data_IF_981129611772
#
_entry.id   IF_981129611772
#
_cell.length_a   1.000
_cell.length_b   1.000
_cell.length_c   1.000
_cell.angle_alpha   90.00
_cell.angle_beta   90.00
_cell.angle_gamma   90.00
#
_symmetry.space_group_name_H-M   'P 1'
#
loop_
_entity.id
_entity.type
_entity.pdbx_description
1 polymer ?
#
# COMPACT_ATOMS: atom_id res chain seq x y z
N UNK A 1 28.85 2.19 -13.11
CA UNK A 1 28.99 1.99 -11.09
C UNK A 1 27.46 1.53 -11.06
N UNK A 2 27.03 0.73 -10.85
CA UNK A 2 25.56 -0.04 -10.00
C UNK A 2 25.33 1.20 -8.86
N UNK A 3 24.23 1.79 -8.65
CA UNK A 3 23.54 2.34 -7.22
C UNK A 3 23.66 0.96 -6.28
N UNK A 4 24.06 1.56 -4.73
CA UNK A 4 23.81 0.83 -3.83
C UNK A 4 22.50 0.20 -3.61
N UNK A 5 22.30 -0.73 -3.30
CA UNK A 5 21.03 -1.09 -2.98
C UNK A 5 20.02 -0.65 -2.08
N UNK A 6 21.16 -0.04 -1.06
CA UNK A 6 20.40 0.48 0.46
C UNK A 6 19.55 2.24 -0.20
N UNK A 7 20.70 2.20 -1.37
CA UNK A 7 20.44 3.95 -1.87
C UNK A 7 19.07 3.80 -2.35
N UNK A 8 18.62 2.58 -3.35
CA UNK A 8 17.67 2.22 -4.23
C UNK A 8 16.52 2.24 -3.39
N UNK A 9 16.19 1.63 -2.29
CA UNK A 9 15.37 1.28 -1.44
C UNK A 9 15.08 3.36 -0.79
N UNK A 10 16.18 3.77 -0.68
CA UNK A 10 15.79 4.84 0.04
C UNK A 10 15.31 6.26 -0.59
N UNK A 11 15.38 6.01 -2.19
CA UNK A 11 15.00 6.80 -2.98
C UNK A 11 13.49 6.24 -3.70
N UNK A 12 13.22 5.44 -3.16
CA UNK A 12 11.65 5.02 -3.34
C UNK A 12 11.20 4.80 -2.42
N UNK A 13 11.21 4.83 -0.91
CA UNK A 13 11.07 5.00 -0.11
C UNK A 13 10.66 6.56 0.88
N UNK A 14 11.51 7.35 0.31
CA UNK A 14 11.42 8.51 0.11
C UNK A 14 9.98 9.22 -1.01
N UNK A 15 10.26 8.50 -1.92
CA UNK A 15 8.59 9.24 -2.80
C UNK A 15 7.82 8.37 -2.51
N UNK A 16 7.42 7.18 -2.46
CA UNK A 16 6.30 6.25 -1.48
C UNK A 16 6.17 7.17 -0.21
N UNK A 17 6.63 7.48 1.15
CA UNK A 17 6.19 8.62 2.05
C UNK A 17 5.83 9.54 1.73
N UNK A 18 6.22 10.04 1.23
CA UNK A 18 5.72 11.97 0.54
C UNK A 18 4.49 11.53 -0.95
N UNK A 19 4.36 10.69 -1.05
CA UNK A 19 2.86 10.52 -1.90
C UNK A 19 2.14 9.77 -0.08
N UNK A 20 2.58 9.36 0.54
CA UNK A 20 1.33 8.74 1.30
C UNK A 20 1.38 10.12 2.50
N UNK A 21 1.89 11.03 2.73
CA UNK A 21 2.09 12.00 3.24
C UNK A 21 1.23 13.40 2.27
N UNK A 22 1.00 13.59 1.41
CA UNK A 22 -0.26 14.06 0.61
C UNK A 22 -1.70 13.24 0.81
N UNK A 23 -1.71 12.09 0.17
CA UNK A 23 -2.62 11.36 0.98
C UNK A 23 -3.43 12.04 2.28
N UNK A 24 -2.69 11.31 3.37
CA UNK A 24 -2.87 11.58 4.60
C UNK A 24 -3.15 13.09 5.24
N UNK A 25 -2.93 14.34 3.83
CA UNK A 25 -3.15 15.66 4.10
C UNK A 25 -4.22 16.06 3.55
N UNK A 26 -4.81 15.34 2.49
CA UNK A 26 -6.31 15.61 1.17
C UNK A 26 -7.29 14.91 1.51
N UNK A 27 -7.13 14.02 2.10
CA UNK A 27 -8.05 12.73 2.22
C UNK A 27 -8.98 13.38 3.88
N UNK A 28 -8.11 13.46 4.80
CA UNK A 28 -9.25 13.70 5.65
C UNK A 28 -10.20 15.64 5.88
N UNK A 29 -9.57 16.65 4.50
CA UNK A 29 -10.26 17.13 4.04
C UNK A 29 -11.95 17.16 3.21
N UNK A 30 -11.58 15.88 2.50
CA UNK A 30 -12.49 15.24 1.43
C UNK A 30 -13.66 14.67 2.07
N UNK A 31 -13.49 13.87 3.28
CA UNK A 31 -14.12 12.53 3.90
C UNK A 31 -14.09 12.53 5.30
N UNK A 32 -13.29 13.94 6.58
CA UNK A 32 -13.41 14.26 7.37
C UNK A 32 -12.39 13.14 8.31
N UNK A 33 -12.79 13.13 9.84
CA UNK A 33 -11.50 12.73 10.55
C UNK A 33 -12.34 11.44 11.23
N UNK A 34 -13.93 11.20 11.01
CA UNK A 34 -14.39 10.51 12.04
C UNK A 34 -13.98 8.94 11.43
N UNK A 35 -13.46 8.62 10.02
CA UNK A 35 -12.62 7.18 9.93
C UNK A 35 -11.20 7.67 9.42
N UNK A 36 -10.24 6.54 9.76
CA UNK A 36 -8.77 6.57 9.22
C UNK A 36 -9.05 6.25 8.08
N UNK A 37 -9.97 6.91 6.58
CA UNK A 37 -9.93 6.95 5.22
C UNK A 37 -8.56 6.66 4.77
N UNK A 38 -7.74 7.88 5.14
CA UNK A 38 -6.49 7.91 4.60
C UNK A 38 -5.56 6.39 4.43
N UNK A 39 -5.47 6.25 5.82
CA UNK A 39 -4.45 4.90 5.68
C UNK A 39 -5.52 3.51 5.11
N UNK A 40 -6.27 3.61 5.49
CA UNK A 40 -7.35 2.61 4.80
C UNK A 40 -7.01 2.52 3.06
N UNK A 41 -7.44 4.15 2.42
CA UNK A 41 -6.88 4.18 1.06
C UNK A 41 -5.64 3.73 0.50
N UNK A 42 -5.13 3.87 1.19
CA UNK A 42 -3.32 3.80 0.99
C UNK A 42 -3.16 2.53 1.26
N UNK A 43 -3.53 2.06 2.37
CA UNK A 43 -2.76 0.57 1.91
C UNK A 43 -3.93 -0.36 1.38
N UNK A 44 -4.99 -0.53 0.84
CA UNK A 44 -5.62 -0.74 0.06
C UNK A 44 -5.41 -0.69 -1.60
N UNK A 45 -4.84 0.38 -1.35
CA UNK A 45 -4.60 0.86 -3.08
C UNK A 45 -3.34 -0.03 -3.37
N UNK A 46 -2.35 0.38 -2.37
CA UNK A 46 -1.00 0.04 -2.30
C UNK A 46 -0.87 -1.72 -2.56
N UNK A 47 -1.98 -2.66 -1.80
CA UNK A 47 -2.03 -3.76 -2.04
C UNK A 47 -2.43 -4.31 -3.12
N UNK A 48 -3.06 -3.48 -3.98
CA UNK A 48 -3.48 -3.32 -5.26
C UNK A 48 -3.02 -3.53 -6.86
N UNK A 49 -1.66 -2.50 -6.06
CA UNK A 49 -0.86 -1.87 -6.96
C UNK A 49 0.40 -3.31 -7.04
N UNK A 50 1.09 -3.44 -5.84
CA UNK A 50 1.47 -4.43 -5.36
C UNK A 50 1.03 -6.10 -6.12
N UNK A 51 -0.16 -6.45 -6.15
CA UNK A 51 -0.94 -7.47 -7.23
C UNK A 51 -0.67 -7.16 -8.80
N UNK A 52 -1.26 -5.86 -9.09
CA UNK A 52 -1.23 -5.47 -10.41
C UNK A 52 0.98 -6.25 -10.54
N UNK A 53 1.25 -5.56 -9.94
CA UNK A 53 2.60 -5.25 -10.15
C UNK A 53 3.29 -7.14 -10.36
N UNK A 54 3.02 -7.60 -9.24
CA UNK A 54 3.79 -9.03 -8.79
C UNK A 54 2.51 -10.21 -10.56
N UNK A 55 1.42 -9.67 -10.78
CA UNK A 55 0.77 -10.16 -11.61
C UNK A 55 1.32 -10.06 -13.49
N UNK A 56 1.95 -8.91 -13.74
CA UNK A 56 2.72 -8.51 -14.61
C UNK A 56 3.83 -9.36 -14.59
N UNK A 57 4.43 -9.16 -13.66
CA UNK A 57 5.67 -10.04 -13.84
C UNK A 57 5.46 -12.05 -13.73
N UNK A 58 4.69 -12.42 -13.34
CA UNK A 58 4.40 -13.98 -13.39
C UNK A 58 3.93 -14.42 -14.76
N UNK A 59 3.46 -13.23 -15.65
CA UNK A 59 2.40 -14.01 -16.89
C UNK A 59 2.98 -13.45 -18.12
N UNK A 60 4.11 -12.22 -18.15
CA UNK A 60 4.92 -11.72 -18.95
C UNK A 60 6.13 -12.39 -19.67
N UNK A 61 5.91 -13.31 -20.40
CA UNK A 61 7.30 -13.97 -20.99
C UNK A 61 8.65 -13.61 -20.94
N UNK A 62 9.74 -14.07 -20.32
CA UNK A 62 11.02 -13.70 -20.39
C UNK A 62 11.45 -12.50 -20.39
N UNK A 63 10.45 -11.58 -19.00
CA UNK A 63 11.72 -10.89 -18.26
C UNK A 63 11.34 -10.81 -16.79
N UNK A 64 11.82 -11.14 -16.21
CA UNK A 64 12.46 -10.95 -14.90
C UNK A 64 13.07 -9.48 -14.50
N UNK A 65 12.14 -8.75 -13.46
CA UNK A 65 12.85 -7.79 -12.88
C UNK A 65 13.90 -7.74 -12.50
N UNK A 66 14.41 -6.85 -13.01
CA UNK A 66 15.99 -6.61 -12.13
C UNK A 66 16.02 -6.15 -10.83
N UNK A 67 16.80 -6.95 -10.02
CA UNK A 67 16.92 -6.31 -8.62
C UNK A 67 16.86 -5.52 -8.12
N UNK A 68 17.16 -4.00 -9.08
CA UNK A 68 17.31 -2.83 -8.58
C UNK A 68 15.59 -2.15 -8.44
N UNK A 69 15.16 -2.10 -10.04
CA UNK A 69 13.46 -2.37 -9.75
C UNK A 69 12.84 -2.80 -9.07
N UNK A 70 12.73 -4.04 -8.90
CA UNK A 70 12.66 -4.76 -7.41
C UNK A 70 12.53 -4.43 -6.17
N UNK A 71 13.79 -3.53 -5.79
CA UNK A 71 13.99 -3.15 -4.37
C UNK A 71 13.63 -1.84 -4.47
N UNK A 72 13.47 -1.03 -5.76
CA UNK A 72 13.20 0.61 -5.49
C UNK A 72 11.33 0.51 -5.50
N UNK A 73 10.49 -0.22 -6.58
CA UNK A 73 9.31 -0.32 -6.19
C UNK A 73 8.68 -0.85 -4.87
N UNK A 74 9.29 -2.05 -5.04
CA UNK A 74 8.27 -3.28 -3.77
C UNK A 74 8.58 -2.56 -2.54
N UNK A 75 9.83 -2.74 -2.07
CA UNK A 75 10.56 -2.25 -0.59
C UNK A 75 10.90 -0.81 -0.35
N UNK A 76 11.03 -0.43 -1.32
CA UNK A 76 10.71 1.31 -1.56
C UNK A 76 9.80 1.77 -1.59
N UNK A 77 9.41 2.33 -2.63
CA UNK A 77 7.86 2.72 -3.02
C UNK A 77 6.63 2.48 -2.13
N UNK A 78 6.34 0.92 -2.52
CA UNK A 78 5.31 0.31 -1.82
C UNK A 78 5.78 0.54 -0.35
N UNK A 79 6.79 0.29 -0.27
CA UNK A 79 7.33 -0.17 1.72
C UNK A 79 6.88 1.10 2.17
N UNK A 80 7.55 2.40 1.62
CA UNK A 80 7.31 3.56 1.82
C UNK A 80 6.38 4.22 1.79
N UNK A 81 4.95 3.98 1.02
CA UNK A 81 3.85 4.12 0.80
C UNK A 81 2.85 3.90 1.98
N UNK A 82 2.62 2.16 1.80
CA UNK A 82 1.73 1.83 2.74
C UNK A 82 2.46 1.79 4.29
N UNK A 83 1.69 1.48 5.18
CA UNK A 83 1.86 1.82 6.21
C UNK A 83 0.82 0.64 7.39
N UNK A 84 1.54 -0.06 8.15
CA UNK A 84 0.83 -0.92 8.97
C UNK A 84 1.23 -0.36 11.09
N UNK A 85 1.78 0.53 11.14
CA UNK A 85 2.11 1.41 12.23
C UNK A 85 1.45 2.08 12.41
N UNK A 86 0.77 2.83 11.39
CA UNK A 86 -0.33 4.22 11.69
C UNK A 86 -1.49 3.27 11.53
N UNK A 87 -1.71 2.15 10.32
CA UNK A 87 -2.89 1.49 11.17
C UNK A 87 -3.63 0.32 12.38
N UNK A 88 -2.01 0.42 12.74
CA UNK A 88 -2.48 -0.10 14.32
C UNK A 88 -2.60 1.01 15.10
N UNK A 89 -2.37 2.31 15.03
CA UNK A 89 -2.52 3.52 16.19
C UNK A 89 -3.82 3.69 15.61
N UNK A 90 -4.39 4.09 14.42
CA UNK A 90 -5.60 4.48 13.97
C UNK A 90 -6.78 3.61 14.71
N UNK A 91 -6.29 2.27 14.89
CA UNK A 91 -7.35 1.02 15.32
C UNK A 91 -7.32 1.38 16.80
N UNK A 92 -6.37 1.64 17.38
CA UNK A 92 -6.78 1.59 18.75
C UNK A 92 -7.44 3.44 18.85
N UNK A 93 -7.12 4.39 18.06
CA UNK A 93 -7.53 5.15 18.46
C UNK A 93 -9.65 5.35 18.39
N UNK A 94 -9.90 4.56 17.45
CA UNK A 94 -11.26 4.28 17.15
C UNK A 94 -11.19 3.37 18.68
N UNK A 95 -10.96 2.28 18.82
CA UNK A 95 -11.35 1.80 20.23
C UNK A 95 -11.15 2.56 21.74
N UNK A 96 -10.44 3.51 21.83
CA UNK A 96 -10.32 4.42 23.20
C UNK A 96 -11.16 5.33 22.75
N UNK A 97 -12.30 5.80 21.83
CA UNK A 97 -12.85 6.72 21.73
C UNK A 97 -14.90 5.91 22.14
N UNK A 98 -14.33 4.30 22.39
CA UNK A 98 -15.40 3.58 22.64
C UNK A 98 -15.98 3.23 21.49
N UNK A 99 -15.36 3.42 20.34
CA UNK A 99 -16.29 2.73 18.56
C UNK A 99 -15.43 1.52 18.34
N UNK A 100 -15.88 0.56 18.88
CA UNK A 100 -15.06 -1.02 18.77
C UNK A 100 -15.65 -1.50 17.32
N UNK A 101 -16.92 -0.99 16.80
CA UNK A 101 -17.46 -1.76 15.68
C UNK A 101 -16.75 -1.05 14.57
N UNK A 102 -16.36 0.27 14.69
CA UNK A 102 -15.79 0.87 13.63
C UNK A 102 -14.37 0.58 13.29
N UNK A 103 -13.77 0.40 14.93
CA UNK A 103 -12.13 -0.06 15.17
C UNK A 103 -12.18 -1.57 14.33
N UNK A 104 -13.11 -2.32 14.52
CA UNK A 104 -12.96 -3.88 13.77
C UNK A 104 -13.36 -3.55 12.43
N UNK A 105 -14.00 -2.80 12.18
CA UNK A 105 -14.64 -2.86 10.61
C UNK A 105 -13.30 -2.57 9.93
N UNK A 106 -12.74 -1.16 10.31
CA UNK A 106 -11.36 -0.59 10.41
C UNK A 106 -10.98 -1.65 9.69
N UNK A 107 -10.14 -2.52 10.95
CA UNK A 107 -9.42 -3.60 10.96
C UNK A 107 -9.30 -4.65 9.80
N UNK A 108 -10.80 -5.44 9.77
CA UNK A 108 -11.02 -6.65 8.86
C UNK A 108 -11.15 -5.93 7.87
N UNK A 109 -12.32 -5.05 7.14
CA UNK A 109 -11.55 -4.06 6.27
C UNK A 109 -10.72 -3.72 5.21
N UNK A 110 -9.80 -3.54 5.82
CA UNK A 110 -8.66 -3.21 5.70
C UNK A 110 -7.68 -4.62 5.13
N UNK A 111 -7.64 -5.66 5.89
CA UNK A 111 -7.11 -7.18 5.94
C UNK A 111 -7.99 -7.44 4.60
N UNK A 112 -9.19 -8.00 4.29
CA UNK A 112 -9.54 -8.26 3.69
C UNK A 112 -10.11 -7.63 1.98
N UNK A 113 -9.75 -6.28 1.91
CA UNK A 113 -9.82 -5.64 0.90
C UNK A 113 -8.26 -5.45 0.46
N UNK A 114 -7.29 -5.46 1.78
CA UNK A 114 -6.09 -5.27 1.18
C UNK A 114 -5.39 -7.23 0.70
N UNK A 115 -5.81 -8.11 0.81
CA UNK A 115 -5.82 -9.38 0.50
C UNK A 115 -7.05 -9.32 -1.50
N UNK A 116 -7.68 -9.07 -0.70
CA UNK A 116 -8.47 -8.93 -2.39
C UNK A 116 -8.24 -7.90 -3.13
N UNK A 117 -7.20 -6.65 -2.76
CA UNK A 117 -6.68 -5.96 -3.57
C UNK A 117 -5.26 -6.74 -4.44
N UNK A 118 -4.77 -7.49 -3.65
CA UNK A 118 -3.65 -7.63 -4.85
C UNK A 118 -3.98 -9.23 -5.15
N UNK A 119 -5.08 -9.95 -4.91
CA UNK A 119 -5.78 -10.92 -5.85
C UNK A 119 -6.33 -10.37 -7.17
N UNK A 120 -7.18 -9.32 -7.07
CA UNK A 120 -7.74 -8.07 -8.11
C UNK A 120 -6.83 -7.93 -9.35
N UNK A 121 -5.70 -7.37 -8.41
CA UNK A 121 -4.58 -6.92 -9.37
C UNK A 121 -3.78 -8.30 -10.22
N UNK A 122 -3.40 -9.14 -9.56
CA UNK A 122 -2.98 -10.20 -10.51
C UNK A 122 -4.11 -10.87 -11.40
N UNK A 123 -5.29 -11.56 -10.75
CA UNK A 123 -6.28 -11.02 -11.95
C UNK A 123 -6.51 -10.50 -12.87
N UNK A 124 -6.41 -9.12 -12.73
CA UNK A 124 -6.60 -7.94 -14.05
C UNK A 124 -5.51 -8.37 -15.02
N UNK A 125 -4.58 -8.44 -14.29
CA UNK A 125 -3.22 -8.38 -15.26
C UNK A 125 -3.38 -9.78 -16.46
N UNK A 126 -3.62 -11.10 -15.17
CA UNK A 126 -3.76 -12.21 -16.06
C UNK A 126 -4.78 -12.26 -17.32
N UNK A 127 -5.99 -11.22 -16.95
CA UNK A 127 -6.90 -11.22 -18.34
C UNK A 127 -6.70 -10.55 -19.44
N UNK A 128 -5.35 -9.38 -19.04
CA UNK A 128 -4.87 -8.65 -20.17
C UNK A 128 -3.75 -9.64 -21.13
N UNK A 129 -3.39 -10.51 -20.66
CA UNK A 129 -1.89 -11.16 -20.77
C UNK A 129 -2.61 -12.08 -21.46
#
# INVERSE_FOLDING_TARGET
MTLPPALIVFLGAGLGGTIRHFVNMAVPRLLGTGFPFATFLINVSGSLIMGLMAGYLAFKDGETWTQPVRLFLTTGVLGGYTTFSTFSLDFLYLAERGELGMALAYALGSVLLGFGGVWAGIMLVRSLT
#
